data_IF_279691739861
#
_entry.id   IF_279691739861
#
_cell.length_a   1.000
_cell.length_b   1.000
_cell.length_c   1.000
_cell.angle_alpha   90.00
_cell.angle_beta   90.00
_cell.angle_gamma   90.00
#
_symmetry.space_group_name_H-M   'P 1'
#
loop_
_entity.id
_entity.type
_entity.pdbx_description
1 polymer ?
#
# COMPACT_ATOMS: atom_id res chain seq x y z
N UNK A 1 -67.94 16.40 -4.13
CA UNK A 1 -66.63 15.36 -4.81
C UNK A 1 -65.37 16.05 -3.92
N UNK A 2 -64.94 16.16 -2.77
CA UNK A 2 -63.66 16.92 -2.38
C UNK A 2 -62.38 15.85 -2.68
N UNK A 3 -61.81 16.34 -3.54
CA UNK A 3 -60.21 15.65 -3.78
C UNK A 3 -59.44 15.60 -2.54
N UNK A 4 -59.00 14.98 -1.83
CA UNK A 4 -58.27 15.00 -0.65
C UNK A 4 -56.62 14.98 -1.20
N UNK A 5 -55.83 16.06 -1.56
CA UNK A 5 -54.79 15.96 -2.39
C UNK A 5 -54.21 16.16 -1.11
N UNK A 6 -53.15 14.37 -0.75
CA UNK A 6 -52.28 13.90 0.02
C UNK A 6 -51.15 14.69 -0.15
N UNK A 7 -50.91 15.80 0.51
CA UNK A 7 -49.70 16.28 0.76
C UNK A 7 -48.27 15.13 1.05
N UNK A 8 -47.73 14.85 -0.11
CA UNK A 8 -47.04 14.10 0.01
C UNK A 8 -45.40 14.80 1.05
N UNK A 9 -45.41 14.15 2.59
CA UNK A 9 -44.59 14.91 3.14
C UNK A 9 -42.99 14.90 2.51
N UNK A 10 -41.93 15.34 2.24
CA UNK A 10 -41.12 15.09 1.62
C UNK A 10 -40.22 14.59 2.45
N UNK A 11 -39.79 13.16 2.38
CA UNK A 11 -38.43 12.44 3.19
C UNK A 11 -37.41 13.37 3.06
N UNK A 12 -37.17 13.58 4.23
CA UNK A 12 -35.56 14.23 4.76
C UNK A 12 -34.45 13.65 3.62
N UNK A 13 -33.60 14.00 3.24
CA UNK A 13 -32.28 13.70 1.88
C UNK A 13 -31.34 13.10 2.65
N UNK A 14 -31.16 11.98 3.05
CA UNK A 14 -30.22 11.22 3.76
C UNK A 14 -28.93 12.12 3.55
N UNK A 15 -28.01 12.74 4.87
CA UNK A 15 -26.66 13.38 5.05
C UNK A 15 -25.90 12.46 4.02
N UNK A 16 -25.39 12.68 3.64
CA UNK A 16 -24.03 11.64 2.80
C UNK A 16 -23.23 11.18 3.60
N UNK A 17 -22.73 9.94 3.74
CA UNK A 17 -22.01 9.03 4.74
C UNK A 17 -20.81 9.62 4.84
N UNK A 18 -20.20 10.85 3.86
CA UNK A 18 -18.80 11.35 3.56
C UNK A 18 -18.77 12.69 4.12
N UNK A 19 -20.16 13.08 4.41
CA UNK A 19 -20.18 14.60 4.64
C UNK A 19 -18.85 15.59 5.57
N UNK A 20 -18.11 15.73 5.13
CA UNK A 20 -16.87 16.37 5.79
C UNK A 20 -15.69 15.76 5.94
N UNK A 21 -15.78 14.32 5.35
CA UNK A 21 -14.41 13.85 5.05
C UNK A 21 -13.86 13.99 3.59
N UNK A 22 -12.55 14.13 3.93
CA UNK A 22 -11.34 14.27 2.30
C UNK A 22 -11.61 13.00 1.60
N UNK A 23 -12.63 13.05 0.64
CA UNK A 23 -12.55 11.92 -0.35
C UNK A 23 -11.86 12.18 -1.83
N UNK A 24 -10.74 11.35 -1.61
CA UNK A 24 -9.97 11.99 -3.31
C UNK A 24 -8.67 10.55 -2.98
N UNK A 25 -7.97 10.33 -4.04
CA UNK A 25 -6.65 9.75 -3.87
C UNK A 25 -5.77 9.85 -2.76
N UNK A 26 -5.45 9.07 -2.31
CA UNK A 26 -4.15 9.30 -1.08
C UNK A 26 -2.83 9.54 -1.72
N UNK A 27 -2.36 10.85 -1.12
CA UNK A 27 -1.19 10.98 -2.01
C UNK A 27 -0.13 10.06 -2.02
N UNK A 28 0.62 9.71 -3.16
CA UNK A 28 2.01 8.97 -2.95
C UNK A 28 2.92 9.33 -2.14
N UNK A 29 3.87 7.88 -1.57
CA UNK A 29 4.80 8.52 -1.08
C UNK A 29 6.18 8.97 -1.86
N UNK A 30 6.50 10.08 -1.50
CA UNK A 30 7.68 10.96 -1.52
C UNK A 30 8.78 10.38 -1.65
N UNK A 31 9.67 10.42 -2.57
CA UNK A 31 11.33 9.74 -2.76
C UNK A 31 11.83 9.53 -1.49
N UNK A 32 12.21 10.67 -0.46
CA UNK A 32 12.60 10.73 1.28
C UNK A 32 11.76 9.64 1.79
N UNK A 33 10.73 9.78 1.70
CA UNK A 33 9.50 8.37 2.51
C UNK A 33 10.03 6.77 2.16
N UNK A 34 9.83 6.83 0.70
CA UNK A 34 10.60 5.34 -0.07
C UNK A 34 11.95 4.92 0.73
N UNK A 35 13.08 5.55 0.52
CA UNK A 35 14.44 5.91 1.06
C UNK A 35 14.62 5.74 2.49
N UNK A 36 13.81 6.06 3.53
CA UNK A 36 13.85 5.94 4.54
C UNK A 36 13.26 4.54 5.52
N UNK A 37 12.28 4.20 4.40
CA UNK A 37 11.64 2.56 4.28
C UNK A 37 12.67 1.72 4.52
N UNK A 38 13.47 2.23 3.24
CA UNK A 38 14.23 0.78 2.56
C UNK A 38 15.57 1.08 3.66
N UNK A 39 15.82 1.96 4.49
CA UNK A 39 17.07 1.59 5.41
C UNK A 39 16.69 1.55 6.51
N UNK A 40 15.32 1.29 6.69
CA UNK A 40 15.09 0.70 8.51
C UNK A 40 16.33 -0.37 8.52
N UNK A 41 16.31 -1.08 9.40
CA UNK A 41 17.22 -1.94 9.96
C UNK A 41 16.49 -3.26 9.71
N UNK A 42 17.92 -4.07 9.22
CA UNK A 42 17.56 -4.90 8.24
C UNK A 42 17.93 -6.36 9.49
N UNK A 43 16.83 -7.14 9.83
CA UNK A 43 17.08 -8.35 10.34
C UNK A 43 16.24 -9.60 9.20
N UNK A 44 16.30 -11.03 9.91
CA UNK A 44 15.61 -11.67 8.40
C UNK A 44 14.22 -11.91 8.07
N UNK A 45 13.47 -11.52 9.03
CA UNK A 45 12.26 -11.01 8.87
C UNK A 45 11.45 -9.48 7.86
N UNK A 46 12.71 -8.56 8.49
CA UNK A 46 12.70 -7.53 6.99
C UNK A 46 13.37 -7.58 5.84
N UNK A 47 13.99 -8.83 5.56
CA UNK A 47 14.19 -9.24 4.56
C UNK A 47 13.27 -9.45 3.43
N UNK A 48 12.00 -10.02 3.77
CA UNK A 48 10.84 -10.12 3.42
C UNK A 48 9.86 -9.05 3.22
N UNK A 49 10.18 -8.26 4.97
CA UNK A 49 9.10 -6.79 3.83
C UNK A 49 9.86 -5.79 3.16
N UNK A 50 11.25 -5.86 3.23
CA UNK A 50 12.02 -4.85 2.20
C UNK A 50 11.53 -5.60 0.84
N UNK A 51 12.03 -6.73 0.27
CA UNK A 51 11.31 -7.46 -1.12
C UNK A 51 10.12 -6.84 -1.13
N UNK A 52 9.07 -7.00 -0.40
CA UNK A 52 7.53 -7.09 -0.28
C UNK A 52 7.21 -5.17 -0.57
N UNK A 53 7.79 -4.40 -0.21
CA UNK A 53 7.58 -2.69 -0.27
C UNK A 53 8.51 -2.71 -1.30
N UNK A 54 9.27 -2.94 -2.15
CA UNK A 54 10.34 -2.68 -2.87
C UNK A 54 9.32 -3.16 -3.98
N UNK A 55 8.90 -4.57 -3.99
CA UNK A 55 8.05 -4.72 -5.01
C UNK A 55 6.36 -4.16 -5.18
N UNK A 56 6.23 -3.80 -3.90
CA UNK A 56 4.50 -2.80 -3.94
C UNK A 56 4.96 -1.21 -4.65
N UNK A 57 6.43 -0.80 -4.20
CA UNK A 57 6.37 0.37 -5.04
C UNK A 57 7.00 0.27 -6.65
N UNK A 58 7.15 -0.61 -6.99
CA UNK A 58 8.20 -1.08 -8.75
C UNK A 58 6.51 -1.30 -9.16
N UNK A 59 6.10 -1.85 -8.95
CA UNK A 59 4.58 -2.67 -9.73
C UNK A 59 3.13 -1.93 -9.67
N UNK A 60 3.16 -1.01 -8.69
CA UNK A 60 1.95 -0.25 -7.92
C UNK A 60 0.60 -0.98 -8.23
N UNK A 61 0.99 -2.45 -7.93
CA UNK A 61 -0.04 -3.06 -7.89
C UNK A 61 -0.97 -2.86 -6.39
N UNK A 62 -1.96 -3.86 -6.57
CA UNK A 62 -2.96 -3.65 -5.19
C UNK A 62 -2.74 -4.80 -3.98
N UNK A 63 -2.85 -4.17 -3.09
CA UNK A 63 -2.33 -4.95 -2.02
C UNK A 63 -2.50 -6.33 -1.98
N UNK A 64 -4.13 -6.76 -2.34
CA UNK A 64 -4.31 -8.37 -2.78
C UNK A 64 -3.37 -8.90 -3.98
N UNK A 65 -3.35 -8.27 -4.68
CA UNK A 65 -2.26 -8.85 -6.00
C UNK A 65 -1.21 -8.83 -5.26
N UNK A 66 -0.07 -7.73 -4.62
CA UNK A 66 1.38 -8.01 -3.84
C UNK A 66 1.83 -9.18 -3.28
N UNK A 67 0.65 -9.58 -2.32
CA UNK A 67 0.09 -10.82 -1.32
C UNK A 67 0.26 -12.13 -2.08
N UNK A 68 -0.44 -12.04 -3.21
CA UNK A 68 -0.65 -13.51 -4.85
C UNK A 68 0.16 -13.39 -5.27
N UNK A 69 1.28 -12.80 -5.59
CA UNK A 69 2.38 -12.95 -6.18
C UNK A 69 3.31 -14.34 -6.09
N UNK A 70 4.20 -15.18 -7.12
CA UNK A 70 4.07 -15.97 -7.12
C UNK A 70 5.64 -16.08 -7.33
N UNK A 71 6.56 -17.00 -6.94
CA UNK A 71 7.56 -16.91 -6.99
C UNK A 71 7.94 -17.02 -8.76
N UNK A 72 7.50 -17.85 -9.82
CA UNK A 72 7.61 -18.08 -10.96
C UNK A 72 6.95 -16.77 -11.76
N UNK A 73 5.82 -15.51 -10.98
CA UNK A 73 5.97 -14.27 -11.98
C UNK A 73 6.98 -13.49 -11.82
N UNK A 74 7.92 -13.83 -10.65
CA UNK A 74 8.90 -12.76 -10.34
C UNK A 74 10.58 -12.99 -10.82
N UNK A 75 10.89 -14.60 -10.30
CA UNK A 75 11.85 -15.55 -10.40
C UNK A 75 11.71 -16.73 -10.85
N UNK A 76 11.29 -16.60 -12.43
CA UNK A 76 10.98 -18.29 -12.74
C UNK A 76 12.56 -19.34 -12.97
N UNK A 77 13.55 -18.69 -12.43
CA UNK A 77 14.82 -18.88 -12.99
C UNK A 77 15.54 -19.21 -11.62
N UNK A 78 14.69 -18.79 -10.59
CA UNK A 78 15.26 -18.62 -8.90
C UNK A 78 16.30 -17.99 -8.34
N UNK A 79 16.11 -16.79 -9.55
CA UNK A 79 16.62 -15.07 -9.30
C UNK A 79 15.81 -14.17 -10.27
N UNK A 80 15.46 -13.34 -9.65
CA UNK A 80 14.90 -12.12 -9.67
C UNK A 80 14.66 -11.30 -11.32
N UNK A 81 13.53 -11.08 -12.04
CA UNK A 81 13.94 -10.44 -13.55
C UNK A 81 13.64 -9.71 -13.68
N UNK A 82 14.04 -9.02 -14.89
CA UNK A 82 13.72 -7.57 -15.03
C UNK A 82 12.24 -6.70 -15.17
N UNK A 83 11.72 -7.61 -15.36
CA UNK A 83 10.29 -7.47 -16.30
C UNK A 83 9.64 -8.74 -15.78
N UNK A 84 8.03 -8.37 -14.87
CA UNK A 84 7.26 -9.18 -14.10
C UNK A 84 5.77 -9.02 -15.19
N UNK A 85 4.96 -9.94 -14.78
CA UNK A 85 3.95 -9.89 -15.39
C UNK A 85 2.38 -10.74 -14.63
N UNK A 86 2.04 -10.27 -13.64
CA UNK A 86 0.68 -10.72 -12.76
C UNK A 86 -0.65 -10.13 -13.44
N UNK A 87 -1.24 -11.23 -13.35
CA UNK A 87 -2.95 -11.35 -13.55
C UNK A 87 -3.43 -10.53 -12.09
N UNK A 88 -3.86 -9.70 -12.00
CA UNK A 88 -4.88 -8.47 -11.66
C UNK A 88 -6.17 -9.90 -10.66
N UNK A 89 -5.85 -10.13 -9.26
CA UNK A 89 -7.12 -10.82 -9.08
C UNK A 89 -8.52 -10.53 -9.20
N UNK A 90 -9.01 -9.00 -8.76
CA UNK A 90 -9.85 -8.40 -9.23
C UNK A 90 -10.47 -8.45 -10.73
N UNK A 91 -9.82 -7.81 -11.91
CA UNK A 91 -9.93 -7.98 -12.79
C UNK A 91 -9.46 -8.85 -13.87
N UNK A 92 -8.93 -9.53 -13.33
CA UNK A 92 -8.01 -10.67 -14.66
C UNK A 92 -7.32 -10.32 -15.44
N UNK A 93 -7.25 -9.24 -15.51
CA UNK A 93 -5.92 -8.08 -16.58
C UNK A 93 -4.35 -8.72 -16.02
N UNK A 94 -3.45 -8.84 -17.44
CA UNK A 94 -2.34 -8.66 -16.41
C UNK A 94 -1.90 -7.73 -16.72
N UNK A 95 -0.84 -7.66 -15.68
CA UNK A 95 -0.03 -5.91 -15.77
C UNK A 95 1.15 -6.14 -15.63
N UNK A 96 1.83 -5.72 -16.16
CA UNK A 96 3.20 -5.66 -16.57
C UNK A 96 4.18 -4.60 -15.84
N UNK A 97 5.52 -5.04 -15.38
CA UNK A 97 6.08 -3.89 -14.72
C UNK A 97 7.78 -4.30 -14.63
N UNK A 98 8.32 -3.24 -14.41
CA UNK A 98 9.71 -3.58 -14.29
C UNK A 98 10.02 -3.54 -12.55
N UNK A 99 11.40 -4.67 -12.25
CA UNK A 99 11.63 -4.83 -11.36
C UNK A 99 13.17 -3.72 -11.19
N UNK A 100 13.67 -2.51 -10.74
CA UNK A 100 14.52 -2.09 -10.60
C UNK A 100 15.77 -3.03 -9.90
N UNK A 101 16.71 -2.76 -9.95
CA UNK A 101 17.88 -3.11 -9.23
C UNK A 101 17.85 -3.47 -7.87
N UNK A 102 17.78 -2.79 -7.17
CA UNK A 102 17.32 -2.76 -5.17
C UNK A 102 15.65 -3.71 -5.28
N UNK A 103 15.33 -3.47 -6.16
CA UNK A 103 14.30 -4.56 -5.62
C UNK A 103 14.35 -5.99 -6.24
N UNK A 104 15.05 -6.21 -7.00
CA UNK A 104 15.45 -7.56 -7.79
C UNK A 104 16.57 -8.02 -6.53
N UNK A 105 17.73 -7.38 -6.19
CA UNK A 105 18.42 -7.93 -4.81
C UNK A 105 17.59 -8.26 -3.91
N UNK A 106 16.55 -7.45 -3.81
CA UNK A 106 15.84 -7.79 -1.83
C UNK A 106 14.99 -8.87 -2.60
N UNK A 107 14.61 -9.56 -3.72
CA UNK A 107 13.56 -10.60 -3.75
C UNK A 107 14.82 -11.65 -3.98
N UNK A 108 15.83 -11.51 -4.23
CA UNK A 108 17.20 -12.54 -4.44
C UNK A 108 17.79 -13.12 -3.12
N UNK A 109 17.94 -11.99 -2.37
CA UNK A 109 18.12 -12.24 -0.75
C UNK A 109 17.10 -12.74 0.15
N UNK A 110 15.82 -12.50 -0.21
CA UNK A 110 14.54 -12.96 0.49
C UNK A 110 14.60 -14.53 0.04
N UNK A 111 14.68 -14.50 -1.45
CA UNK A 111 14.72 -16.38 -1.82
C UNK A 111 15.70 -17.13 -0.72
N UNK A 112 17.12 -16.49 -1.28
CA UNK A 112 18.09 -17.59 -0.32
C UNK A 112 17.68 -17.65 0.95
N UNK A 113 17.02 -16.89 1.64
CA UNK A 113 16.65 -16.95 3.16
C UNK A 113 15.87 -17.71 3.21
N UNK A 114 14.43 -17.53 2.42
CA UNK A 114 13.49 -18.31 2.66
C UNK A 114 13.24 -19.80 1.78
N UNK A 115 14.16 -20.16 1.06
CA UNK A 115 14.27 -21.67 0.17
C UNK A 115 12.86 -21.80 -0.27
N UNK A 116 12.28 -20.81 -0.96
CA UNK A 116 11.16 -20.85 -1.55
C UNK A 116 11.17 -21.39 -2.97
N UNK A 117 10.47 -22.44 -3.89
CA UNK A 117 10.36 -22.84 -4.91
C UNK A 117 9.44 -22.67 -6.36
N UNK A 118 9.60 -22.42 -6.84
CA UNK A 118 8.54 -22.30 -8.01
C UNK A 118 7.09 -22.76 -8.03
N UNK A 119 6.24 -22.21 -8.26
CA UNK A 119 5.06 -22.85 -8.00
C UNK A 119 4.77 -22.51 -6.42
N UNK A 120 5.25 -21.58 -5.57
CA UNK A 120 4.95 -21.46 -4.15
C UNK A 120 4.40 -19.44 -4.45
N UNK A 121 3.66 -19.27 -3.09
CA UNK A 121 3.90 -17.85 -3.05
C UNK A 121 5.06 -17.08 -2.57
N UNK A 122 5.53 -16.25 -3.30
CA UNK A 122 6.21 -15.41 -2.63
C UNK A 122 6.31 -14.82 -1.61
N UNK A 123 5.07 -14.70 -1.12
CA UNK A 123 4.95 -13.88 0.39
C UNK A 123 3.94 -14.86 0.96
N UNK A 124 4.57 -15.33 2.18
CA UNK A 124 3.89 -16.11 2.94
C UNK A 124 3.10 -15.92 4.44
N UNK A 125 1.97 -16.39 4.67
CA UNK A 125 2.64 -15.96 6.54
C UNK A 125 2.61 -16.94 7.04
N UNK A 126 3.24 -16.66 8.22
CA UNK A 126 4.39 -16.84 9.06
C UNK A 126 4.23 -18.60 9.40
N UNK A 127 3.09 -18.87 9.66
CA UNK A 127 2.70 -20.18 9.98
C UNK A 127 1.91 -21.20 9.02
N UNK A 128 1.64 -21.01 8.14
CA UNK A 128 0.79 -21.81 7.47
C UNK A 128 0.79 -21.88 5.72
N UNK A 129 2.12 -21.51 5.54
CA UNK A 129 2.38 -22.29 3.66
C UNK A 129 1.84 -20.91 2.96
N UNK A 130 0.50 -20.15 3.27
CA UNK A 130 -0.56 -19.74 2.67
C UNK A 130 -0.09 -18.61 2.21
N UNK A 131 -0.58 -17.98 0.68
CA UNK A 131 -0.40 -16.24 0.66
C UNK A 131 -0.79 -15.75 1.94
N UNK A 132 0.16 -14.47 1.81
CA UNK A 132 -0.47 -13.37 3.09
C UNK A 132 -1.94 -13.12 2.89
N UNK A 133 -2.34 -12.56 4.03
CA UNK A 133 -3.82 -11.60 3.87
C UNK A 133 -3.32 -9.98 3.45
N UNK A 134 -4.57 -10.02 2.45
CA UNK A 134 -4.21 -8.14 2.21
C UNK A 134 -4.48 -7.43 3.06
N UNK A 135 -5.13 -8.14 4.43
CA UNK A 135 -5.13 -7.23 5.57
C UNK A 135 -3.97 -7.20 6.71
N UNK A 136 -2.88 -8.44 6.66
CA UNK A 136 -1.96 -8.35 6.87
C UNK A 136 -0.83 -8.09 6.36
N UNK A 137 -0.63 -7.53 5.36
CA UNK A 137 -0.19 -6.91 4.07
C UNK A 137 -0.43 -5.18 4.65
N UNK A 138 -1.60 -5.15 4.59
CA UNK A 138 -2.19 -3.55 4.92
C UNK A 138 -1.61 -3.44 6.71
N UNK A 139 -1.38 -4.36 7.74
CA UNK A 139 -0.39 -4.04 8.31
C UNK A 139 0.94 -3.57 8.54
N UNK A 140 1.26 -4.32 8.00
CA UNK A 140 3.27 -3.91 7.63
C UNK A 140 3.51 -2.68 6.96
N UNK A 141 1.99 -2.12 6.08
CA UNK A 141 2.22 -0.72 5.12
C UNK A 141 2.38 -0.09 6.55
N UNK A 142 1.52 0.15 7.65
CA UNK A 142 0.91 0.98 8.46
C UNK A 142 2.18 0.71 9.85
N UNK A 143 2.93 -0.36 9.76
CA UNK A 143 3.97 -0.47 10.68
C UNK A 143 5.60 0.29 9.84
N UNK A 144 5.34 0.17 8.46
CA UNK A 144 6.77 0.75 8.27
C UNK A 144 6.07 2.46 7.77
N UNK A 145 4.75 3.04 7.39
CA UNK A 145 4.53 4.37 7.61
C UNK A 145 5.15 4.86 9.11
N UNK A 146 4.22 4.07 10.43
CA UNK A 146 4.38 4.72 11.56
C UNK A 146 5.82 4.72 11.65
N UNK A 147 6.75 4.33 11.32
CA UNK A 147 8.35 3.44 11.32
C UNK A 147 9.28 4.66 11.47
N UNK A 148 8.47 5.65 9.87
CA UNK A 148 8.87 7.19 9.87
C UNK A 148 8.48 7.94 10.21
N UNK A 149 7.78 8.07 11.29
CA UNK A 149 6.82 9.44 11.20
C UNK A 149 5.95 9.55 10.73
N UNK A 150 5.39 8.76 9.72
CA UNK A 150 3.54 9.12 8.97
C UNK A 150 2.46 8.63 9.39
N UNK A 151 1.15 8.78 9.60
CA UNK A 151 0.27 8.86 9.77
C UNK A 151 -0.13 7.93 8.81
N UNK A 152 -0.66 6.93 9.25
CA UNK A 152 -0.92 5.56 8.28
C UNK A 152 -2.33 5.87 7.57
N UNK A 153 -3.20 6.78 8.34
CA UNK A 153 -4.37 6.84 7.63
C UNK A 153 -4.44 7.73 6.19
N UNK A 154 -3.46 8.64 6.20
CA UNK A 154 -3.28 9.32 5.57
C UNK A 154 -2.85 8.67 4.11
N UNK A 155 -2.57 7.48 3.97
CA UNK A 155 -1.99 6.67 3.02
C UNK A 155 -2.62 5.48 2.65
N UNK A 156 -2.87 4.50 1.09
CA UNK A 156 -3.71 3.72 0.84
C UNK A 156 -2.92 2.68 0.85
N UNK A 157 -2.91 1.51 1.19
CA UNK A 157 -2.66 0.11 0.74
C UNK A 157 -1.96 -0.11 -0.39
N UNK A 158 -2.28 0.56 -1.74
CA UNK A 158 -1.54 0.48 -2.78
C UNK A 158 -0.72 1.50 -2.89
N UNK A 159 0.65 1.33 -2.56
CA UNK A 159 1.71 2.16 -2.30
C UNK A 159 2.20 2.70 -3.92
N UNK A 160 2.31 3.88 -3.73
CA UNK A 160 3.05 4.34 -5.17
C UNK A 160 4.07 5.61 -5.06
N UNK A 161 5.05 5.33 -5.67
CA UNK A 161 6.20 6.69 -5.37
C UNK A 161 5.48 7.78 -6.07
N UNK A 162 5.68 9.14 -5.69
CA UNK A 162 5.79 10.13 -6.49
C UNK A 162 6.77 10.10 -7.37
N UNK A 163 6.36 10.36 -8.81
CA UNK A 163 7.19 10.49 -10.26
C UNK A 163 7.86 11.77 -9.12
N UNK A 164 8.87 12.17 -9.99
CA UNK A 164 9.91 13.32 -9.47
C UNK A 164 9.93 14.44 -10.18
N UNK A 165 8.98 14.50 -11.08
CA UNK A 165 8.48 15.32 -12.20
C UNK A 165 7.37 16.28 -11.22
N UNK A 166 6.37 15.64 -10.80
CA UNK A 166 5.34 16.28 -10.00
C UNK A 166 4.93 16.65 -8.77
N UNK A 167 5.93 17.50 -8.02
CA UNK A 167 6.62 17.95 -7.14
C UNK A 167 5.53 19.19 -6.36
N UNK A 168 4.46 19.24 -7.45
CA UNK A 168 3.27 20.45 -7.07
C UNK A 168 2.21 20.18 -6.79
N UNK A 169 1.92 19.33 -6.12
CA UNK A 169 0.87 18.70 -5.40
C UNK A 169 0.39 19.68 -4.10
N UNK A 170 -0.14 20.28 -3.47
CA UNK A 170 -0.31 21.36 -2.58
C UNK A 170 -0.18 20.08 -0.96
N UNK A 171 0.93 20.92 -0.71
CA UNK A 171 1.39 20.43 0.82
C UNK A 171 0.27 20.66 1.73
N UNK A 172 -0.35 19.28 2.45
CA UNK A 172 -1.70 19.45 3.04
C UNK A 172 -1.39 20.13 4.13
N UNK A 173 -2.00 21.66 4.69
CA UNK A 173 -1.58 22.14 5.74
C UNK A 173 -1.46 20.95 7.20
N UNK A 174 -0.44 20.71 7.38
CA UNK A 174 -0.27 20.47 8.94
C UNK A 174 -1.34 21.68 9.84
N UNK A 175 -2.36 21.89 10.18
CA UNK A 175 -3.19 22.33 11.35
C UNK A 175 -2.37 21.52 12.06
N UNK A 176 -1.56 22.68 12.71
CA UNK A 176 -0.54 22.76 13.78
C UNK A 176 -1.62 23.42 15.16
N UNK A 177 -2.17 22.31 15.62
CA UNK A 177 -3.46 22.53 17.01
C UNK A 177 -2.08 22.88 17.65
N UNK A 178 -1.77 24.17 18.22
CA UNK A 178 -1.31 24.57 19.06
C UNK A 178 -2.27 24.77 20.50
N UNK A 179 -1.49 24.28 21.74
CA UNK A 179 -2.31 24.29 22.61
C UNK A 179 -2.33 25.44 23.49
N UNK A 180 -3.54 26.18 23.87
CA UNK A 180 -3.75 27.41 24.43
C UNK A 180 -2.99 26.86 25.94
N UNK A 181 -1.92 27.14 26.49
CA UNK A 181 -1.59 27.28 27.81
C UNK A 181 -2.11 28.60 28.12
N UNK A 182 -3.04 28.91 28.93
CA UNK A 182 -3.50 30.44 29.23
C UNK A 182 -2.57 29.84 30.73
N UNK A 183 -1.99 30.94 31.44
CA UNK A 183 -1.78 31.09 33.61
C UNK A 183 -2.52 32.35 33.23
N UNK A 184 -3.54 32.67 34.04
CA UNK A 184 -3.85 33.79 34.51
C UNK A 184 -3.18 33.62 36.03
N UNK A 185 -2.47 34.81 36.23
CA UNK A 185 -2.03 35.12 38.04
C UNK A 185 -3.68 35.30 38.65
#
# INVERSE_FOLDING_TARGET
>A
MQDDAILAIPTPKRAPWNKGKLIGAKPPLRQKHVWAIRNMPQNERSKRELAMFNLAIDSKLRGCDVVAVRVDDVAPNGYAIDRATVRQRKTGRPVRFELIEHTRQAIDDYLKVSRKKPGEFLFTATKSGRSMTARQYGRLVSDWLIGIGLDPHLYGHTLTAANEGNADLPAHRESARRPAFAWSH
#
